data_IF_988284968243
#
_entry.id   IF_988284968243
#
_cell.length_a   1.000
_cell.length_b   1.000
_cell.length_c   1.000
_cell.angle_alpha   90.00
_cell.angle_beta   90.00
_cell.angle_gamma   90.00
#
_symmetry.space_group_name_H-M   'P 1'
#
loop_
_entity.id
_entity.type
_entity.pdbx_description
1 polymer ?
#
# COMPACT_ATOMS: atom_id res chain seq x y z
N UNK A 1 29.38 -4.96 -28.61
CA UNK A 1 27.86 -5.35 -29.56
C UNK A 1 27.32 -5.99 -28.34
N UNK A 2 27.52 -6.89 -27.77
CA UNK A 2 26.55 -7.60 -26.45
C UNK A 2 26.00 -6.59 -25.91
N UNK A 3 26.37 -5.39 -25.02
CA UNK A 3 26.48 -4.31 -24.07
C UNK A 3 25.90 -3.65 -24.49
N UNK A 4 25.54 -3.36 -26.21
CA UNK A 4 24.68 -2.62 -26.68
C UNK A 4 23.33 -3.29 -26.42
N UNK A 5 23.20 -4.44 -27.06
CA UNK A 5 22.25 -5.31 -27.34
C UNK A 5 21.48 -5.08 -25.59
N UNK A 6 22.15 -5.56 -24.40
CA UNK A 6 21.67 -5.50 -23.19
C UNK A 6 20.82 -3.64 -22.67
N UNK A 7 21.86 -3.09 -23.09
CA UNK A 7 21.43 -1.71 -23.10
C UNK A 7 19.95 -0.98 -23.77
N UNK A 8 19.84 -1.66 -24.69
CA UNK A 8 18.85 -1.96 -25.86
C UNK A 8 17.31 -2.75 -25.18
N UNK A 9 18.04 -3.56 -24.57
CA UNK A 9 16.76 -4.34 -23.50
C UNK A 9 16.16 -3.75 -23.27
N UNK A 10 17.20 -3.00 -22.02
CA UNK A 10 16.71 -2.30 -20.29
C UNK A 10 16.31 -1.47 -20.88
N UNK A 11 16.46 -0.47 -21.96
CA UNK A 11 15.58 0.80 -22.31
C UNK A 11 14.23 0.41 -22.84
N UNK A 12 14.28 -0.53 -23.65
CA UNK A 12 13.31 -1.03 -24.15
C UNK A 12 12.07 -1.50 -22.91
N UNK A 13 12.57 -2.10 -21.81
CA UNK A 13 12.04 -2.85 -21.06
C UNK A 13 11.11 -1.39 -20.27
N UNK A 14 12.10 -0.48 -19.84
CA UNK A 14 11.74 0.87 -19.13
C UNK A 14 10.66 1.77 -19.89
N UNK A 15 10.70 1.75 -21.13
CA UNK A 15 10.01 2.34 -22.14
C UNK A 15 8.41 1.58 -21.65
N UNK A 16 8.16 0.50 -22.06
CA UNK A 16 7.40 -0.45 -22.31
C UNK A 16 6.61 -0.30 -20.59
N UNK A 17 7.33 -0.33 -19.85
CA UNK A 17 7.00 -0.62 -18.40
C UNK A 17 6.26 1.29 -18.15
N UNK A 18 6.79 2.29 -18.33
CA UNK A 18 6.32 3.75 -18.19
C UNK A 18 5.22 3.89 -19.20
N UNK A 19 5.00 3.26 -20.84
CA UNK A 19 3.66 3.09 -21.70
C UNK A 19 2.50 2.32 -20.90
N UNK A 20 2.85 1.69 -20.18
CA UNK A 20 1.82 0.74 -19.61
C UNK A 20 1.33 1.10 -17.98
N UNK A 21 2.13 1.21 -17.12
CA UNK A 21 1.64 2.54 -16.26
C UNK A 21 0.93 4.16 -16.85
N UNK A 22 1.35 4.89 -17.82
CA UNK A 22 0.52 5.70 -18.16
C UNK A 22 -0.72 5.02 -19.01
N UNK A 23 -1.02 4.01 -19.36
CA UNK A 23 -2.42 3.53 -19.68
C UNK A 23 -3.19 3.09 -18.57
N UNK A 24 -2.41 2.68 -17.34
CA UNK A 24 -3.45 2.59 -16.13
C UNK A 24 -3.58 3.70 -15.50
N UNK A 25 -3.13 4.86 -15.55
CA UNK A 25 -3.48 5.87 -14.88
C UNK A 25 -4.30 6.59 -15.49
N UNK A 26 -4.62 6.33 -16.83
CA UNK A 26 -5.84 7.14 -17.54
C UNK A 26 -7.02 5.99 -17.33
N UNK A 27 -6.99 4.84 -17.57
CA UNK A 27 -8.02 3.81 -16.79
C UNK A 27 -8.98 3.85 -15.70
N UNK A 28 -8.10 3.98 -14.93
CA UNK A 28 -8.22 4.21 -13.44
C UNK A 28 -9.00 5.80 -13.35
N UNK A 29 -8.48 6.46 -13.62
CA UNK A 29 -8.63 8.09 -13.70
C UNK A 29 -10.35 8.30 -13.76
N UNK A 30 -10.67 7.30 -15.18
CA UNK A 30 -11.50 7.51 -16.05
C UNK A 30 -13.19 6.17 -14.78
N UNK A 31 -12.37 5.47 -14.54
CA UNK A 31 -13.59 4.52 -13.61
C UNK A 31 -13.55 5.61 -12.22
N UNK A 32 -12.35 6.40 -11.99
CA UNK A 32 -13.04 6.57 -11.04
C UNK A 32 -14.64 7.98 -10.80
N UNK A 33 -14.14 8.22 -12.13
CA UNK A 33 -15.28 9.36 -12.19
C UNK A 33 -16.71 9.17 -12.15
N UNK A 34 -17.07 7.41 -12.42
CA UNK A 34 -18.03 6.63 -12.81
C UNK A 34 -18.99 5.90 -11.82
N UNK A 35 -17.87 5.77 -10.36
CA UNK A 35 -18.21 4.67 -9.42
C UNK A 35 -18.73 5.43 -8.21
N UNK A 36 -18.75 6.80 -7.90
CA UNK A 36 -17.96 7.55 -6.81
C UNK A 36 -19.49 6.86 -5.37
N UNK A 37 -20.79 6.41 -5.96
CA UNK A 37 -22.32 6.50 -5.46
C UNK A 37 -22.60 5.38 -4.52
N UNK A 38 -21.90 4.01 -4.86
CA UNK A 38 -22.46 2.80 -4.23
C UNK A 38 -21.75 3.02 -2.78
N UNK A 39 -20.75 3.28 -2.11
CA UNK A 39 -19.69 2.53 -1.05
C UNK A 39 -20.32 3.03 0.23
N UNK A 40 -20.71 2.42 1.23
CA UNK A 40 -20.98 2.76 2.29
C UNK A 40 -20.09 3.51 3.19
N UNK A 41 -20.31 3.88 4.73
CA UNK A 41 -19.27 4.85 4.98
C UNK A 41 -18.39 4.14 5.91
N UNK A 42 -17.06 4.27 5.94
CA UNK A 42 -16.51 3.15 6.01
C UNK A 42 -15.70 1.88 5.00
N UNK A 43 -16.28 1.99 3.94
CA UNK A 43 -16.09 1.23 2.62
C UNK A 43 -14.98 1.64 1.82
N UNK A 44 -14.33 1.01 1.28
CA UNK A 44 -13.28 1.06 0.23
C UNK A 44 -12.77 0.04 -0.39
N UNK A 45 -12.14 0.35 -1.24
CA UNK A 45 -11.35 -0.73 -2.69
C UNK A 45 -10.47 0.08 -3.74
N UNK A 46 -9.61 -0.81 -3.32
CA UNK A 46 -8.41 -0.47 -4.28
C UNK A 46 -8.14 -1.42 -5.05
N UNK A 47 -7.29 -1.47 -6.82
CA UNK A 47 -7.07 -2.46 -6.88
C UNK A 47 -5.34 -2.21 -6.93
N UNK A 48 -4.65 -3.14 -6.60
CA UNK A 48 -3.35 -2.52 -6.66
C UNK A 48 -2.78 -3.57 -8.56
N UNK A 49 -1.81 -2.64 -8.45
CA UNK A 49 -1.23 -2.37 -9.77
C UNK A 49 -0.11 -4.13 -9.64
N UNK A 50 0.08 -5.06 -10.96
CA UNK A 50 1.34 -5.53 -11.20
C UNK A 50 2.56 -5.07 -10.45
N UNK A 51 2.63 -4.54 -10.76
CA UNK A 51 3.93 -3.59 -10.88
C UNK A 51 3.76 -2.11 -10.35
N UNK A 52 4.79 -1.93 -9.49
CA UNK A 52 4.67 -0.36 -8.69
C UNK A 52 5.49 0.29 -9.24
N UNK A 53 5.06 1.45 -9.79
CA UNK A 53 6.26 2.14 -10.28
C UNK A 53 6.00 3.72 -9.97
N UNK A 54 7.64 4.33 -9.68
CA UNK A 54 7.49 5.74 -9.90
C UNK A 54 5.92 6.20 -10.55
N UNK A 55 5.52 7.32 -9.44
CA UNK A 55 4.58 8.61 -10.11
C UNK A 55 3.06 7.71 -10.46
N UNK A 56 3.00 6.79 -9.95
CA UNK A 56 1.80 5.81 -10.77
C UNK A 56 0.49 6.44 -9.38
N UNK A 57 -0.48 7.67 -9.86
CA UNK A 57 -1.56 7.62 -9.03
C UNK A 57 -2.03 6.18 -9.06
N UNK A 58 -2.92 5.77 -7.75
CA UNK A 58 -3.54 4.50 -7.57
C UNK A 58 -4.63 4.79 -6.91
N UNK A 59 -5.68 5.15 -7.52
CA UNK A 59 -7.33 5.31 -6.90
C UNK A 59 -7.69 4.51 -6.02
N UNK A 60 -8.31 5.00 -4.40
CA UNK A 60 -8.67 4.08 -4.01
C UNK A 60 -10.16 4.81 -3.63
N UNK A 61 -11.22 3.77 -4.07
CA UNK A 61 -12.67 4.19 -4.42
C UNK A 61 -13.42 3.87 -2.87
N UNK A 62 -14.17 4.63 -2.45
CA UNK A 62 -14.90 4.91 -1.38
C UNK A 62 -16.01 5.97 -1.18
N UNK A 63 -16.30 6.68 -0.07
CA UNK A 63 -17.47 7.58 0.37
C UNK A 63 -16.50 8.95 0.42
N UNK A 64 -14.87 8.63 0.02
CA UNK A 64 -13.89 10.16 -0.10
C UNK A 64 -12.82 9.55 -1.50
N UNK A 65 -12.90 10.65 -2.12
CA UNK A 65 -11.85 10.56 -3.25
C UNK A 65 -10.62 10.81 -2.63
N UNK A 66 -9.66 9.51 -2.68
CA UNK A 66 -8.60 9.71 -2.43
C UNK A 66 -7.48 8.59 -3.32
N UNK A 67 -6.21 8.72 -3.41
CA UNK A 67 -5.46 8.04 -4.02
C UNK A 67 -3.73 7.62 -3.20
N UNK A 68 -3.28 6.98 -3.79
CA UNK A 68 -1.79 7.08 -2.97
C UNK A 68 -0.63 6.78 -4.38
N UNK A 69 0.71 6.60 -3.63
CA UNK A 69 1.43 6.79 -4.92
C UNK A 69 2.74 6.27 -4.09
N UNK A 70 3.56 5.50 -4.75
CA UNK A 70 4.76 5.39 -4.16
C UNK A 70 5.63 6.54 -3.60
N UNK A 71 6.24 6.52 -2.30
CA UNK A 71 6.97 7.50 -1.87
C UNK A 71 8.61 6.91 -1.55
N UNK A 72 9.13 7.90 -2.29
CA UNK A 72 10.88 7.49 -2.35
C UNK A 72 11.50 8.53 -1.49
N UNK A 73 12.35 8.01 -0.76
CA UNK A 73 13.42 9.33 -0.15
C UNK A 73 14.38 9.58 -0.91
N UNK A 74 15.08 8.80 -1.74
CA UNK A 74 15.68 9.80 -2.48
C UNK A 74 15.85 8.97 -3.72
N UNK A 75 16.54 9.04 -4.99
CA UNK A 75 17.04 8.76 -5.94
C UNK A 75 17.70 7.18 -6.50
N UNK A 76 18.34 6.78 -5.22
CA UNK A 76 19.00 5.15 -4.75
C UNK A 76 18.12 4.21 -4.47
N UNK A 77 16.86 4.98 -3.68
CA UNK A 77 15.84 4.14 -3.21
C UNK A 77 14.35 3.63 -4.69
N UNK A 78 14.39 4.90 -5.19
CA UNK A 78 13.76 4.59 -6.64
C UNK A 78 14.15 3.74 -7.20
N UNK A 79 15.62 3.71 -7.89
CA UNK A 79 16.51 3.13 -8.27
C UNK A 79 16.41 1.65 -8.00
N UNK A 80 16.85 1.22 -6.76
CA UNK A 80 16.51 -0.37 -6.24
C UNK A 80 14.80 -0.61 -6.33
N UNK A 81 14.34 -0.07 -5.87
CA UNK A 81 12.81 -0.30 -6.26
C UNK A 81 12.40 -0.20 -7.63
N UNK A 82 12.76 0.33 -8.77
CA UNK A 82 12.48 0.24 -9.98
C UNK A 82 13.05 -1.17 -10.79
N UNK A 83 13.98 -1.49 -9.86
CA UNK A 83 14.81 -3.05 -10.18
C UNK A 83 14.30 -4.39 -9.46
N UNK A 84 12.78 -3.90 -8.77
CA UNK A 84 12.06 -4.78 -8.31
C UNK A 84 12.80 -5.94 -7.37
N UNK A 85 14.15 -5.81 -7.17
CA UNK A 85 14.59 -6.36 -5.85
C UNK A 85 14.58 -6.02 -4.22
N UNK A 86 14.22 -5.16 -4.49
CA UNK A 86 14.04 -4.19 -3.26
C UNK A 86 13.18 -3.17 -3.13
N UNK A 87 11.72 -3.52 -3.01
CA UNK A 87 11.22 -2.47 -3.17
C UNK A 87 10.72 -1.44 -1.38
N UNK A 88 11.61 -1.13 -1.06
CA UNK A 88 11.93 0.08 0.01
C UNK A 88 11.52 1.35 -0.12
N UNK A 89 10.12 1.19 -0.61
CA UNK A 89 9.71 2.55 -0.47
C UNK A 89 8.53 2.90 0.46
N UNK A 90 7.84 3.87 1.34
CA UNK A 90 7.15 4.54 1.53
C UNK A 90 5.78 4.28 0.91
N UNK A 91 4.89 5.20 1.53
CA UNK A 91 3.25 5.28 0.80
C UNK A 91 2.92 6.76 0.77
N UNK A 92 2.20 7.46 0.15
CA UNK A 92 1.93 9.09 0.30
C UNK A 92 0.68 8.59 -0.23
N UNK A 93 -0.43 8.93 0.80
CA UNK A 93 -1.87 9.29 0.33
C UNK A 93 -2.44 10.51 0.57
N UNK A 94 -3.43 10.73 -0.42
CA UNK A 94 -3.84 12.03 -0.29
C UNK A 94 -5.68 11.78 -0.32
N UNK A 95 -6.38 12.39 -0.11
CA UNK A 95 -7.24 12.95 -0.16
C UNK A 95 -8.05 14.26 -0.22
N UNK A 96 -8.98 14.88 -0.02
CA UNK A 96 -9.60 16.42 0.22
C UNK A 96 -9.38 16.51 1.38
N UNK A 97 -9.45 15.71 2.33
CA UNK A 97 -8.97 16.52 3.60
C UNK A 97 -7.62 16.59 4.61
N UNK A 98 -7.42 15.14 3.86
CA UNK A 98 -5.68 14.68 4.93
C UNK A 98 -4.98 14.09 3.74
N UNK A 99 -3.59 14.77 4.34
CA UNK A 99 -2.31 13.94 3.40
C UNK A 99 -1.51 13.03 4.49
N UNK A 100 -1.61 11.60 4.24
CA UNK A 100 -0.74 10.59 4.67
C UNK A 100 0.39 10.39 4.30
N UNK A 101 1.81 10.35 4.83
CA UNK A 101 2.86 10.20 4.38
C UNK A 101 3.67 9.22 5.23
N UNK A 102 3.99 8.03 4.58
CA UNK A 102 4.51 6.72 4.99
C UNK A 102 5.84 6.60 5.23
N UNK A 103 6.92 6.92 5.39
CA UNK A 103 8.49 6.61 4.89
C UNK A 103 9.52 5.97 5.79
N UNK A 104 10.15 5.67 4.85
CA UNK A 104 11.23 4.58 5.67
C UNK A 104 12.05 5.10 5.90
N UNK A 105 12.69 4.48 7.61
CA UNK A 105 13.98 5.87 8.42
C UNK A 105 14.57 5.17 8.28
N UNK A 106 14.87 3.62 8.02
CA UNK A 106 16.52 3.43 7.54
C UNK A 106 16.54 2.34 6.32
N UNK A 107 17.27 2.76 5.51
CA UNK A 107 16.98 1.93 4.12
C UNK A 107 17.96 0.60 3.76
N UNK A 108 18.96 0.50 5.05
CA UNK A 108 19.60 -0.80 5.18
C UNK A 108 19.31 -1.75 6.61
N UNK A 109 18.38 -1.32 6.62
CA UNK A 109 17.65 -2.09 8.16
C UNK A 109 16.87 -3.69 7.81
N UNK A 110 17.24 -4.56 8.20
CA UNK A 110 17.33 -5.86 7.74
C UNK A 110 15.23 -6.32 8.39
N UNK A 111 15.52 -5.19 9.48
CA UNK A 111 13.53 -4.72 9.80
C UNK A 111 13.18 -3.29 9.27
N UNK A 112 12.05 -3.58 8.60
CA UNK A 112 11.34 -2.08 7.88
C UNK A 112 10.93 -1.59 9.24
N UNK A 113 11.31 -0.08 9.76
CA UNK A 113 10.61 1.09 9.89
C UNK A 113 10.27 1.68 9.43
N UNK A 114 8.94 2.25 9.40
CA UNK A 114 8.52 3.69 8.96
C UNK A 114 8.08 4.41 9.69
N UNK A 115 8.39 5.46 9.46
CA UNK A 115 7.90 7.02 10.74
C UNK A 115 6.23 7.20 9.45
N UNK A 116 5.37 7.74 10.32
CA UNK A 116 3.84 8.20 9.87
C UNK A 116 3.66 9.42 9.93
N UNK A 117 3.54 9.96 8.95
CA UNK A 117 2.78 11.04 9.01
C UNK A 117 1.63 12.01 8.93
N UNK A 118 0.93 12.77 9.36
CA UNK A 118 -0.37 13.03 9.01
C UNK A 118 -0.72 14.62 9.13
N UNK A 119 -1.02 15.07 7.70
CA UNK A 119 -0.67 16.56 7.60
C UNK A 119 0.86 17.07 8.02
N UNK A 120 1.84 16.65 8.01
CA UNK A 120 2.71 16.71 8.10
C UNK A 120 3.54 16.62 9.32
N UNK A 121 2.63 15.90 10.47
CA UNK A 121 3.02 15.97 11.63
C UNK A 121 3.29 14.89 11.82
N UNK A 122 4.20 14.32 12.62
CA UNK A 122 4.36 12.78 13.06
C UNK A 122 3.48 12.24 14.05
N UNK A 123 2.68 11.36 13.28
CA UNK A 123 2.14 10.36 14.50
C UNK A 123 2.37 9.04 15.10
N UNK A 124 3.47 8.60 14.44
CA UNK A 124 3.65 7.06 15.16
C UNK A 124 4.74 6.89 14.10
N UNK A 125 5.02 5.23 14.65
CA UNK A 125 6.03 4.87 13.60
C UNK A 125 5.29 2.88 13.47
N UNK A 126 5.48 2.50 12.27
CA UNK A 126 4.88 1.04 11.71
C UNK A 126 6.91 0.61 11.95
N UNK A 127 6.23 -0.48 12.85
CA UNK A 127 7.47 -1.87 12.62
C UNK A 127 7.20 -2.72 12.66
N UNK A 128 8.08 -3.75 12.35
CA UNK A 128 7.90 -5.13 12.09
C UNK A 128 8.08 -5.60 13.04
N UNK A 129 7.41 -6.77 13.95
CA UNK A 129 7.50 -7.60 14.83
C UNK A 129 8.82 -8.32 14.99
N UNK A 130 9.35 -8.38 15.79
CA UNK A 130 10.44 -10.04 16.40
C UNK A 130 9.93 -10.84 15.95
N UNK A 131 10.41 -12.04 14.90
CA UNK A 131 9.60 -13.42 14.49
C UNK A 131 9.52 -14.00 15.68
N UNK A 132 10.32 -14.17 16.99
CA UNK A 132 10.69 -15.28 18.15
C UNK A 132 9.87 -14.99 19.19
N UNK A 133 10.48 -13.70 19.42
CA UNK A 133 10.03 -12.95 20.97
C UNK A 133 8.83 -12.55 21.36
N UNK A 134 8.32 -11.84 19.68
CA UNK A 134 7.03 -11.39 19.66
C UNK A 134 5.78 -11.69 19.15
N UNK A 135 5.67 -13.33 18.76
CA UNK A 135 4.86 -14.75 18.20
C UNK A 135 4.82 -14.15 16.63
N UNK A 136 5.67 -13.55 15.93
CA UNK A 136 5.84 -13.01 14.55
C UNK A 136 5.50 -14.02 13.25
N UNK A 137 6.05 -15.04 14.12
CA UNK A 137 6.01 -16.60 13.24
C UNK A 137 4.61 -17.11 12.78
N UNK A 138 3.45 -16.62 13.33
CA UNK A 138 1.92 -17.21 13.48
C UNK A 138 1.40 -16.41 12.65
N UNK A 139 2.40 -15.19 11.81
CA UNK A 139 1.75 -14.24 10.90
C UNK A 139 2.34 -13.77 9.59
N UNK A 140 1.59 -14.07 8.88
CA UNK A 140 2.49 -13.43 7.12
C UNK A 140 3.21 -11.90 7.31
N UNK A 141 2.92 -11.28 7.78
CA UNK A 141 3.17 -9.93 8.30
C UNK A 141 2.98 -9.02 9.51
N UNK A 142 3.88 -9.64 10.14
CA UNK A 142 3.30 -8.94 11.92
C UNK A 142 4.37 -7.58 12.18
N UNK A 143 3.08 -6.43 11.79
CA UNK A 143 3.48 -5.37 12.06
C UNK A 143 2.45 -4.56 13.43
N UNK A 144 3.20 -3.21 13.97
CA UNK A 144 2.50 -2.81 15.04
C UNK A 144 3.15 -1.44 14.64
N UNK A 145 1.71 -0.36 14.86
CA UNK A 145 2.15 0.33 14.51
C UNK A 145 1.83 1.10 15.77
N UNK A 146 2.93 2.41 16.37
CA UNK A 146 3.22 2.54 17.60
C UNK A 146 3.17 4.29 17.34
N UNK A 147 2.10 5.16 18.30
CA UNK A 147 1.49 6.33 18.87
C UNK A 147 2.16 6.56 19.94
N UNK A 148 2.34 7.54 20.26
CA UNK A 148 2.80 8.09 21.30
C UNK A 148 1.44 7.43 22.97
N UNK A 149 0.71 6.90 22.53
CA UNK A 149 -0.67 6.74 23.60
C UNK A 149 -1.26 5.15 23.28
N UNK A 150 -0.80 4.45 22.04
CA UNK A 150 -1.55 3.42 22.00
C UNK A 150 -0.35 2.87 20.82
N UNK A 151 -0.66 1.42 20.68
CA UNK A 151 -0.19 0.50 19.99
C UNK A 151 -1.16 -0.86 19.10
N UNK A 152 -1.19 0.03 18.23
CA UNK A 152 -2.51 -1.11 16.87
C UNK A 152 -1.50 -2.07 16.07
N UNK A 153 -2.05 -3.50 16.52
CA UNK A 153 -1.25 -4.82 15.92
C UNK A 153 -2.14 -5.54 14.59
N UNK A 154 -1.40 -5.18 13.75
CA UNK A 154 -1.62 -5.96 12.42
C UNK A 154 -1.90 -7.65 13.06
N UNK A 155 -2.93 -8.36 12.28
CA UNK A 155 -3.33 -9.70 12.45
C UNK A 155 -3.70 -9.94 10.92
N UNK A 156 -2.82 -10.86 10.37
CA UNK A 156 -2.84 -11.53 8.94
C UNK A 156 -2.41 -13.09 9.21
N UNK A 157 -2.99 -13.44 9.42
CA UNK A 157 -2.73 -15.09 9.72
C UNK A 157 -2.01 -16.08 8.76
N UNK A 158 -0.82 -16.65 8.57
CA UNK A 158 -0.99 -17.57 7.53
C UNK A 158 -2.12 -18.13 6.43
N UNK A 159 -2.06 -18.02 5.44
CA UNK A 159 -2.73 -18.75 4.28
C UNK A 159 -4.61 -17.57 4.42
N UNK A 160 -4.52 -16.81 4.89
CA UNK A 160 -5.59 -15.73 5.20
C UNK A 160 -5.42 -15.08 4.10
N UNK A 161 -6.40 -14.69 3.34
CA UNK A 161 -6.60 -13.10 2.81
C UNK A 161 -7.26 -12.16 3.47
N UNK A 162 -7.34 -12.35 4.43
CA UNK A 162 -7.82 -11.21 5.77
C UNK A 162 -7.09 -10.63 6.29
N UNK A 163 -6.90 -9.89 6.67
CA UNK A 163 -6.12 -8.38 7.33
C UNK A 163 -7.01 -7.59 8.57
N UNK A 164 -6.77 -7.67 9.51
CA UNK A 164 -7.00 -6.68 10.22
C UNK A 164 -6.38 -6.11 11.51
N UNK A 165 -6.60 -4.66 11.70
CA UNK A 165 -5.67 -3.74 12.43
C UNK A 165 -6.79 -3.75 14.02
N UNK A 166 -6.21 -4.33 14.78
CA UNK A 166 -6.78 -3.96 16.24
C UNK A 166 -5.72 -3.08 17.09
N UNK A 167 -6.71 -2.73 17.98
CA UNK A 167 -5.77 -1.84 19.32
C UNK A 167 -6.86 -2.73 20.56
N UNK A 168 -5.88 -3.25 21.23
CA UNK A 168 -6.61 -4.37 22.46
C UNK A 168 -7.51 -5.10 21.70
N UNK A 169 -9.26 -4.92 22.18
CA UNK A 169 -10.03 -5.91 21.59
C UNK A 169 -10.69 -5.29 20.28
N UNK A 170 -10.58 -3.88 20.45
CA UNK A 170 -11.20 -3.41 19.20
C UNK A 170 -10.85 -3.48 17.48
N UNK A 171 -11.84 -3.60 16.66
CA UNK A 171 -11.41 -4.15 15.18
C UNK A 171 -11.42 -2.56 14.88
N UNK A 172 -10.42 -1.88 14.11
CA UNK A 172 -10.10 -0.59 13.89
C UNK A 172 -10.74 -0.80 11.85
N UNK A 173 -10.12 -1.76 11.41
CA UNK A 173 -10.09 -1.83 10.25
C UNK A 173 -9.69 -3.46 9.65
N UNK A 174 -10.78 -4.28 8.80
CA UNK A 174 -10.56 -5.02 8.84
C UNK A 174 -10.96 -4.98 6.73
N UNK A 175 -9.71 -5.88 6.31
CA UNK A 175 -9.29 -5.92 4.91
C UNK A 175 -9.32 -6.97 4.59
N UNK A 176 -10.46 -7.48 3.00
CA UNK A 176 -10.38 -8.97 2.33
C UNK A 176 -9.36 -8.53 0.92
N UNK A 177 -8.34 -9.17 0.65
CA UNK A 177 -7.61 -9.18 -1.14
C UNK A 177 -8.43 -10.65 -1.14
N UNK A 178 -8.86 -10.35 -2.71
CA UNK A 178 -8.64 -11.24 -3.94
C UNK A 178 -7.06 -12.17 -3.78
N UNK A 179 -7.64 -13.24 -4.24
CA UNK A 179 -6.09 -14.43 -4.90
C UNK A 179 -5.53 -13.30 -6.16
N UNK A 180 -4.59 -13.29 -6.71
CA UNK A 180 -4.13 -13.16 -8.10
C UNK A 180 -5.43 -13.07 -8.78
N UNK A 181 -5.96 -12.00 -9.09
CA UNK A 181 -7.36 -12.19 -10.54
C UNK A 181 -6.00 -11.95 -11.85
N UNK A 182 -6.05 -13.31 -11.74
CA UNK A 182 -5.47 -13.49 -13.45
C UNK A 182 -6.35 -13.13 -14.69
N UNK A 183 -8.00 -13.09 -14.35
CA UNK A 183 -8.93 -12.58 -15.11
C UNK A 183 -8.52 -10.82 -15.24
N UNK A 184 -8.85 -10.92 -16.64
CA UNK A 184 -9.64 -9.38 -16.58
C UNK A 184 -10.77 -8.96 -16.38
N UNK A 185 -10.79 -7.87 -15.41
CA UNK A 185 -11.75 -7.63 -14.92
C UNK A 185 -12.60 -6.74 -16.20
N UNK A 186 -13.88 -6.87 -16.36
CA UNK A 186 -14.78 -5.74 -17.34
C UNK A 186 -14.32 -4.79 -17.22
N UNK A 187 -14.07 -3.81 -16.20
CA UNK A 187 -13.99 -2.70 -15.66
C UNK A 187 -12.77 -2.37 -15.50
N UNK A 188 -11.65 -3.22 -15.09
CA UNK A 188 -10.25 -2.73 -15.54
C UNK A 188 -9.45 -3.71 -16.70
N UNK A 189 -9.22 -3.26 -17.72
CA UNK A 189 -8.47 -4.09 -18.84
C UNK A 189 -6.83 -4.54 -17.76
N UNK A 190 -6.82 -4.57 -16.46
CA UNK A 190 -5.39 -4.53 -16.37
C UNK A 190 -5.50 -5.84 -15.12
N UNK A 191 -4.67 -6.69 -15.05
CA UNK A 191 -4.46 -7.41 -13.78
C UNK A 191 -3.96 -7.17 -12.34
N UNK A 192 -4.45 -7.49 -11.24
CA UNK A 192 -4.02 -6.89 -9.73
C UNK A 192 -4.56 -7.65 -8.98
N UNK A 193 -4.34 -7.21 -7.74
CA UNK A 193 -4.86 -7.85 -6.78
C UNK A 193 -5.86 -7.15 -5.78
N UNK A 194 -7.35 -7.41 -6.11
CA UNK A 194 -8.30 -6.41 -5.48
C UNK A 194 -7.84 -6.57 -3.94
N UNK A 195 -8.17 -5.62 -3.21
CA UNK A 195 -8.49 -5.11 -1.57
C UNK A 195 -10.01 -4.64 -1.71
N UNK A 196 -11.01 -5.13 -0.78
CA UNK A 196 -11.85 -4.48 -0.33
C UNK A 196 -11.34 -3.98 1.38
N UNK A 197 -11.91 -2.96 1.55
CA UNK A 197 -11.10 -2.39 3.38
C UNK A 197 -12.68 -1.86 3.69
N UNK A 198 -12.42 -2.41 4.84
CA UNK A 198 -13.91 -1.40 5.95
C UNK A 198 -13.46 -1.00 6.88
N UNK A 199 -13.24 0.63 7.57
CA UNK A 199 -13.02 0.71 8.42
C UNK A 199 -14.07 1.11 9.26
N UNK A 200 -14.11 0.40 10.32
CA UNK A 200 -14.75 0.64 11.53
C UNK A 200 -15.45 2.29 11.81
N UNK A 201 -16.72 2.73 11.42
CA UNK A 201 -17.15 3.87 11.39
C UNK A 201 -17.15 4.16 13.31
N UNK A 202 -18.17 3.69 13.73
CA UNK A 202 -18.58 3.44 15.31
C UNK A 202 -17.93 3.59 16.59
N UNK A 203 -16.14 3.11 16.11
CA UNK A 203 -15.36 3.23 17.32
C UNK A 203 -15.01 4.82 17.26
N UNK A 204 -14.86 5.81 18.45
CA UNK A 204 -13.72 6.83 18.29
C UNK A 204 -12.22 6.66 18.20
N UNK A 205 -11.93 6.82 16.84
CA UNK A 205 -10.82 6.49 16.28
C UNK A 205 -10.07 8.16 16.54
N UNK A 206 -8.56 7.72 16.99
CA UNK A 206 -7.62 8.92 17.53
C UNK A 206 -7.37 9.20 15.58
N UNK A 207 -7.65 8.84 14.38
CA UNK A 207 -6.45 9.47 13.45
C UNK A 207 -8.29 8.89 12.29
N UNK A 208 -7.76 9.91 11.19
CA UNK A 208 -8.82 9.60 10.37
C UNK A 208 -8.60 8.11 9.45
N UNK A 209 -9.83 7.41 8.80
CA UNK A 209 -9.53 7.01 7.99
C UNK A 209 -8.41 6.22 6.80
N UNK A 210 -7.73 7.65 5.87
CA UNK A 210 -6.64 7.42 5.42
C UNK A 210 -5.57 7.23 6.30
N UNK A 211 -5.32 7.69 7.33
CA UNK A 211 -3.98 6.90 8.28
C UNK A 211 -4.25 5.09 8.25
N UNK A 212 -5.43 4.29 8.22
CA UNK A 212 -5.78 3.30 8.51
C UNK A 212 -5.64 2.47 7.17
N UNK A 213 -6.26 3.71 6.09
CA UNK A 213 -5.80 2.79 4.73
C UNK A 213 -4.68 2.97 4.43
N UNK A 214 -3.93 3.96 4.41
CA UNK A 214 -2.38 4.03 4.05
C UNK A 214 -1.43 2.98 4.48
N UNK A 215 -1.68 2.74 6.44
CA UNK A 215 -1.25 2.02 6.82
C UNK A 215 -1.15 0.28 6.54
N UNK A 216 -2.29 -0.09 5.96
CA UNK A 216 -2.87 -1.49 5.17
C UNK A 216 -1.86 -1.61 3.93
N UNK A 217 -1.79 -0.50 3.16
CA UNK A 217 -1.53 -0.46 2.00
C UNK A 217 0.42 -0.83 1.73
N UNK A 218 0.98 0.02 2.87
CA UNK A 218 2.43 0.05 2.95
C UNK A 218 2.47 -1.64 3.73
N UNK A 219 1.82 -1.76 4.49
CA UNK A 219 2.09 -3.49 4.60
C UNK A 219 1.70 -4.50 3.49
N UNK A 220 1.15 -4.10 2.22
CA UNK A 220 0.33 -5.37 1.81
C UNK A 220 1.59 -4.78 0.10
N UNK A 221 1.77 -3.83 0.14
CA UNK A 221 3.06 -3.59 -0.75
C UNK A 221 4.58 -4.17 -0.01
N UNK A 222 4.83 -3.94 1.25
CA UNK A 222 6.18 -4.68 1.57
C UNK A 222 5.40 -6.41 1.15
N UNK A 223 4.28 -6.85 1.73
CA UNK A 223 4.18 -8.40 1.00
C UNK A 223 4.81 -8.67 -0.11
N UNK A 224 4.24 -7.91 -0.88
CA UNK A 224 4.95 -8.19 -2.62
C UNK A 224 6.25 -8.77 -2.63
N UNK A 225 6.96 -8.07 -1.77
CA UNK A 225 8.47 -8.04 -2.07
C UNK A 225 9.03 -8.97 -1.24
N UNK A 226 8.50 -9.55 -0.53
CA UNK A 226 8.85 -11.28 0.51
C UNK A 226 8.52 -12.26 -0.23
N UNK A 227 8.03 -12.40 -0.88
CA UNK A 227 7.10 -13.32 -1.92
C UNK A 227 7.93 -13.47 -3.15
#
# INVERSE_FOLDING_TARGET
ILWFIVFMIIVGFILYRKSTQKRFSKVLENDYSNNFNNYREGEYFYQSPLITLDSQYIPIHGNKKMYYVPNFNNFLQKWMSITGFFPLFGVFLKSNDNIVKIQRFKLWSLRPHYQVFLNESKIGVLKRQKLVTEKGMTQQLPYIFYTENEEYKFNNPYLSLNTVIKSGKEEILNAHRSFFDLSKNQFTKQRGEKHNIEVESRINKPFPDEVWIALYIQIMITKRTNN
#
